data_IF_844643902307
#
_entry.id   IF_844643902307
#
_cell.length_a   1.000
_cell.length_b   1.000
_cell.length_c   1.000
_cell.angle_alpha   90.00
_cell.angle_beta   90.00
_cell.angle_gamma   90.00
#
_symmetry.space_group_name_H-M   'P 1'
#
loop_
_entity.id
_entity.type
_entity.pdbx_description
1 polymer ?
#
# COMPACT_ATOMS: atom_id res chain seq x y z
N UNK A 1 -17.87 -24.86 -19.74
CA UNK A 1 -16.58 -24.50 -20.73
C UNK A 1 -15.72 -23.68 -19.72
N UNK A 2 -14.80 -24.41 -19.41
CA UNK A 2 -13.34 -23.78 -18.49
C UNK A 2 -13.00 -22.31 -18.87
N UNK A 3 -13.19 -20.91 -17.82
CA UNK A 3 -12.57 -20.25 -18.05
C UNK A 3 -11.12 -19.77 -18.74
N UNK A 4 -10.97 -19.55 -20.01
CA UNK A 4 -9.11 -18.95 -20.51
C UNK A 4 -9.06 -18.26 -19.09
N UNK A 5 -7.68 -18.63 -18.89
CA UNK A 5 -6.86 -17.38 -17.59
C UNK A 5 -5.96 -17.09 -18.75
N UNK A 6 -5.94 -15.73 -18.66
CA UNK A 6 -4.42 -14.61 -19.41
C UNK A 6 -2.98 -15.04 -18.21
N UNK A 7 -3.24 -15.15 -17.20
CA UNK A 7 -2.10 -15.10 -16.23
C UNK A 7 -3.15 -15.69 -14.84
N UNK A 8 -1.90 -16.87 -14.55
CA UNK A 8 -2.24 -17.40 -13.11
C UNK A 8 -1.33 -16.06 -12.45
N UNK A 9 -2.01 -15.83 -10.70
CA UNK A 9 -1.25 -14.66 -9.78
C UNK A 9 -1.14 -15.52 -8.29
N UNK A 10 -0.30 -14.94 -7.73
CA UNK A 10 0.14 -14.82 -6.56
C UNK A 10 -0.23 -13.36 -5.90
N UNK A 11 -0.36 -13.25 -4.85
CA UNK A 11 -0.66 -11.80 -4.14
C UNK A 11 0.10 -12.33 -2.78
N UNK A 12 0.77 -11.36 -2.11
CA UNK A 12 1.47 -11.14 -0.90
C UNK A 12 1.37 -9.41 -0.68
N UNK A 13 0.83 -9.34 0.51
CA UNK A 13 0.55 -8.32 1.58
C UNK A 13 0.93 -7.91 2.89
N UNK A 14 1.87 -7.42 3.47
CA UNK A 14 2.12 -6.97 5.19
C UNK A 14 2.28 -5.80 4.95
N UNK A 15 1.23 -5.08 6.05
CA UNK A 15 0.72 -3.81 6.37
C UNK A 15 1.96 -3.15 7.04
N UNK A 16 2.17 -2.32 7.15
CA UNK A 16 3.07 -1.52 8.05
C UNK A 16 3.26 -1.94 9.38
N UNK A 17 2.13 -1.85 10.23
CA UNK A 17 1.92 -2.56 11.18
C UNK A 17 1.17 -3.90 11.09
N UNK A 18 2.04 -5.09 11.40
CA UNK A 18 1.40 -6.31 11.50
C UNK A 18 0.50 -6.66 12.07
N UNK A 19 0.16 -5.87 13.59
CA UNK A 19 -0.78 -6.07 14.45
C UNK A 19 -1.78 -5.60 14.16
N UNK A 20 -1.85 -4.81 13.41
CA UNK A 20 -2.83 -3.72 12.38
C UNK A 20 -3.25 -3.88 11.27
N UNK A 21 -3.64 -4.79 10.37
CA UNK A 21 -3.44 -5.31 9.24
C UNK A 21 -4.10 -4.70 8.50
N UNK A 22 -5.74 -4.21 9.26
CA UNK A 22 -6.68 -3.34 8.63
C UNK A 22 -6.55 -1.78 8.25
N UNK A 23 -5.20 -1.41 8.73
CA UNK A 23 -4.93 0.05 8.77
C UNK A 23 -4.07 -0.12 7.25
N UNK A 24 -3.55 -1.11 6.66
CA UNK A 24 -2.53 -1.41 5.06
C UNK A 24 -3.16 -0.25 4.37
N UNK A 25 -2.51 0.54 3.70
CA UNK A 25 -3.11 1.26 3.05
C UNK A 25 -2.68 1.40 1.32
N UNK A 26 -2.05 0.02 1.18
CA UNK A 26 -2.18 -0.71 -0.38
C UNK A 26 -3.54 -1.59 -0.55
N UNK A 27 -3.40 -1.25 -1.84
CA UNK A 27 -4.62 -2.25 -2.35
C UNK A 27 -4.09 -2.90 -3.72
N UNK A 28 -4.90 -3.72 -4.48
CA UNK A 28 -5.10 -5.21 -5.24
C UNK A 28 -6.37 -4.97 -5.88
N UNK A 29 -6.28 -5.40 -7.29
CA UNK A 29 -7.34 -5.78 -7.50
C UNK A 29 -6.68 -6.90 -8.86
N UNK A 30 -7.96 -7.76 -9.30
CA UNK A 30 -6.91 -8.90 -10.61
C UNK A 30 -8.40 -9.18 -11.04
N UNK A 31 -8.42 -9.58 -12.54
CA UNK A 31 -9.38 -10.29 -13.14
C UNK A 31 -8.49 -11.01 -14.19
N UNK A 32 -7.72 -12.31 -13.79
CA UNK A 32 -7.32 -12.75 -14.47
C UNK A 32 -7.42 -13.82 -16.12
N UNK A 33 -8.95 -14.02 -16.09
CA UNK A 33 -9.34 -13.99 -17.43
C UNK A 33 -9.74 -13.02 -18.12
N UNK A 34 -9.77 -11.97 -18.38
CA UNK A 34 -9.74 -10.91 -19.07
C UNK A 34 -8.25 -9.87 -19.16
N UNK A 35 -7.19 -10.69 -17.95
CA UNK A 35 -5.71 -10.27 -18.11
C UNK A 35 -5.94 -8.59 -17.29
N UNK A 36 -6.70 -8.55 -16.54
CA UNK A 36 -6.76 -7.08 -15.90
C UNK A 36 -5.61 -6.78 -14.38
N UNK A 37 -4.82 -6.79 -14.18
CA UNK A 37 -4.48 -6.50 -12.91
C UNK A 37 -4.06 -4.70 -12.51
N UNK A 38 -4.58 -4.52 -11.35
CA UNK A 38 -3.83 -2.79 -10.85
C UNK A 38 -3.69 -3.35 -8.78
N UNK A 39 -2.76 -2.42 -8.61
CA UNK A 39 -2.42 -2.02 -7.72
C UNK A 39 -1.92 -0.61 -7.38
N UNK A 40 -2.42 -0.24 -5.70
CA UNK A 40 -2.35 1.07 -5.59
C UNK A 40 -1.94 1.68 -4.17
N UNK A 41 -1.28 2.33 -3.56
CA UNK A 41 -0.97 2.69 -2.68
C UNK A 41 -1.19 4.08 -2.23
N UNK A 42 -2.31 4.28 -1.06
CA UNK A 42 -2.46 5.10 0.00
C UNK A 42 -2.02 6.29 0.30
N UNK A 43 -1.25 7.36 0.19
CA UNK A 43 -1.16 7.90 1.27
C UNK A 43 -0.90 8.48 2.06
N UNK A 44 0.00 8.71 2.93
CA UNK A 44 -0.63 8.54 4.60
C UNK A 44 -0.59 9.53 5.15
N UNK A 45 -0.64 10.63 4.58
CA UNK A 45 -1.10 11.92 4.70
C UNK A 45 -2.35 12.61 4.43
N UNK A 46 -2.81 11.84 3.75
CA UNK A 46 -4.82 11.62 3.60
C UNK A 46 -5.47 11.03 4.51
N UNK A 47 -6.85 11.43 4.15
CA UNK A 47 -7.41 10.64 5.29
C UNK A 47 -7.99 9.40 4.17
N UNK A 48 -8.38 8.77 4.79
CA UNK A 48 -9.24 7.34 3.81
C UNK A 48 -8.29 7.45 3.13
N UNK A 49 -6.99 7.06 2.97
CA UNK A 49 -6.79 6.85 2.40
C UNK A 49 -6.33 5.22 1.52
N UNK A 50 -6.77 4.14 2.35
CA UNK A 50 -6.48 3.43 2.52
C UNK A 50 -8.29 2.43 1.07
N UNK A 51 -9.25 2.98 1.71
CA UNK A 51 -10.37 3.37 1.23
C UNK A 51 -10.52 3.72 -0.58
N UNK A 52 -9.30 4.91 -0.36
CA UNK A 52 -9.53 5.07 -1.82
C UNK A 52 -8.59 4.35 -2.80
N UNK A 53 -7.81 3.60 -2.23
CA UNK A 53 -7.09 2.91 -3.20
C UNK A 53 -7.06 1.69 -3.47
N UNK A 54 -8.21 1.19 -2.75
CA UNK A 54 -9.16 -0.35 -2.98
C UNK A 54 -10.11 0.14 -4.22
N UNK A 55 -10.86 1.36 -3.29
CA UNK A 55 -11.75 1.78 -4.63
C UNK A 55 -10.91 2.06 -6.16
N UNK A 56 -9.94 2.58 -6.58
CA UNK A 56 -9.44 3.00 -7.76
C UNK A 56 -9.27 1.59 -8.34
N UNK A 57 -8.25 0.68 -7.19
CA UNK A 57 -7.73 -0.59 -7.93
C UNK A 57 -9.02 -1.71 -8.31
N UNK A 58 -9.90 -1.93 -7.71
CA UNK A 58 -11.32 -2.46 -8.18
C UNK A 58 -12.28 -1.80 -9.48
N UNK A 59 -11.98 -0.49 -9.42
CA UNK A 59 -12.96 0.19 -10.61
C UNK A 59 -11.98 0.09 -11.63
N UNK A 60 -10.79 0.35 -12.05
CA UNK A 60 -10.32 0.05 -13.07
C UNK A 60 -10.28 -1.45 -13.73
N UNK A 61 -10.21 -2.36 -12.67
CA UNK A 61 -10.20 -3.85 -13.22
C UNK A 61 -11.76 -3.78 -13.41
N UNK A 62 -13.18 -3.07 -12.72
CA UNK A 62 -14.17 -3.51 -13.28
C UNK A 62 -14.89 -2.81 -14.23
N UNK A 63 -14.09 -1.42 -14.83
CA UNK A 63 -14.45 -0.79 -15.82
C UNK A 63 -13.20 0.04 -16.28
N UNK A 64 -12.24 -0.43 -17.36
CA UNK A 64 -10.58 0.28 -17.63
C UNK A 64 -10.95 1.76 -18.15
N UNK A 65 -10.57 2.90 -17.21
CA UNK A 65 -10.46 3.96 -17.86
C UNK A 65 -10.23 4.41 -19.06
N UNK A 66 -10.08 5.11 -19.83
CA UNK A 66 -9.31 5.95 -21.34
C UNK A 66 -8.80 7.04 -20.48
N UNK A 67 -7.37 6.83 -20.10
CA UNK A 67 -6.62 8.06 -19.95
C UNK A 67 -6.11 8.90 -20.88
N UNK A 68 -6.42 8.85 -22.31
CA UNK A 68 -6.12 9.36 -23.06
C UNK A 68 -7.28 10.20 -23.31
N UNK A 69 -8.20 9.70 -22.97
CA UNK A 69 -9.50 11.15 -23.32
C UNK A 69 -10.04 11.64 -21.81
N UNK A 70 -9.54 12.76 -21.69
CA UNK A 70 -10.04 13.66 -19.98
C UNK A 70 -11.09 13.92 -19.76
N UNK A 71 -11.93 14.20 -20.81
CA UNK A 71 -13.53 14.04 -20.54
C UNK A 71 -13.83 12.39 -20.00
N UNK A 72 -13.63 11.64 -20.96
CA UNK A 72 -14.02 10.28 -20.34
C UNK A 72 -13.22 9.97 -18.78
N UNK A 73 -11.82 9.99 -18.94
CA UNK A 73 -11.65 10.05 -17.33
C UNK A 73 -11.72 10.71 -16.51
N UNK A 74 -12.34 12.20 -16.29
CA UNK A 74 -12.71 12.74 -15.61
C UNK A 74 -14.39 12.58 -15.12
N UNK A 75 -14.96 12.13 -15.99
CA UNK A 75 -15.84 11.34 -15.72
C UNK A 75 -16.05 10.07 -14.84
N UNK A 76 -15.04 9.19 -15.94
CA UNK A 76 -14.97 7.92 -14.25
C UNK A 76 -14.36 8.28 -13.00
N UNK A 77 -13.62 9.43 -12.93
CA UNK A 77 -12.98 9.40 -11.98
C UNK A 77 -13.93 10.09 -10.67
N UNK A 78 -14.75 11.51 -10.96
CA UNK A 78 -16.05 12.11 -10.53
C UNK A 78 -16.65 10.53 -9.91
N UNK A 79 -17.41 9.67 -10.69
CA UNK A 79 -18.14 8.52 -10.27
C UNK A 79 -17.50 8.03 -8.86
N UNK A 80 -16.13 7.69 -8.92
CA UNK A 80 -15.02 7.14 -8.01
C UNK A 80 -15.25 8.27 -6.49
N UNK A 81 -15.02 8.98 -7.11
CA UNK A 81 -15.10 10.38 -5.88
C UNK A 81 -16.81 10.55 -5.20
N UNK A 82 -17.39 10.24 -5.87
CA UNK A 82 -18.70 10.02 -5.25
C UNK A 82 -18.97 8.63 -4.71
N UNK A 83 -18.38 7.82 -5.24
CA UNK A 83 -18.44 6.05 -4.47
C UNK A 83 -16.92 6.37 -2.80
N UNK A 84 -16.57 6.83 -3.44
CA UNK A 84 -15.82 7.30 -1.91
C UNK A 84 -15.83 8.02 -1.09
N UNK A 85 -17.02 9.04 -1.23
CA UNK A 85 -17.83 10.01 -0.37
C UNK A 85 -18.72 9.51 0.22
N UNK A 86 -19.42 8.35 -0.06
CA UNK A 86 -20.61 7.46 0.11
C UNK A 86 -19.84 6.30 1.41
N UNK A 87 -19.00 5.80 0.83
CA UNK A 87 -18.41 4.42 1.54
C UNK A 87 -17.13 5.34 2.69
N UNK A 88 -17.22 6.52 3.06
CA UNK A 88 -16.20 6.99 4.47
C UNK A 88 -17.40 7.25 5.55
N UNK A 89 -16.96 6.51 6.51
CA UNK A 89 -17.58 7.17 8.13
C UNK A 89 -16.95 8.05 8.96
N UNK A 90 -17.14 9.46 8.89
CA UNK A 90 -17.32 10.41 9.26
C UNK A 90 -17.59 10.99 10.52
N UNK A 91 -18.36 9.93 11.29
CA UNK A 91 -19.04 10.12 12.42
C UNK A 91 -18.38 10.04 13.36
N UNK A 92 -16.82 9.22 13.09
CA UNK A 92 -16.62 9.00 14.32
C UNK A 92 -14.71 9.83 14.04
N UNK A 93 -14.87 10.82 13.52
CA UNK A 93 -13.69 11.53 13.52
C UNK A 93 -13.07 11.97 14.39
N UNK A 94 -12.46 12.54 15.13
CA UNK A 94 -12.01 13.23 15.60
C UNK A 94 -11.53 15.01 15.39
N UNK A 95 -11.53 15.93 16.05
CA UNK A 95 -11.93 17.22 15.82
C UNK A 95 -10.83 17.63 14.70
N UNK A 96 -9.39 16.88 14.93
CA UNK A 96 -8.85 17.81 14.22
C UNK A 96 -8.24 17.01 12.97
N UNK A 97 -9.22 15.69 12.59
CA UNK A 97 -9.12 14.75 11.32
C UNK A 97 -10.12 15.56 10.50
N UNK A 98 -11.09 16.56 10.63
CA UNK A 98 -11.92 17.03 10.40
C UNK A 98 -11.79 18.14 9.16
N UNK A 99 -10.78 18.76 9.04
CA UNK A 99 -9.71 19.88 8.43
C UNK A 99 -9.24 19.06 6.85
N UNK A 100 -8.80 17.63 7.34
CA UNK A 100 -8.11 16.82 6.31
C UNK A 100 -9.46 15.88 5.33
N UNK A 101 -10.41 15.90 5.64
CA UNK A 101 -11.61 16.06 4.53
C UNK A 101 -12.01 16.73 3.34
N UNK A 102 -11.59 18.06 3.33
CA UNK A 102 -11.12 19.12 2.62
C UNK A 102 -10.21 18.94 1.27
N UNK A 103 -9.25 17.95 2.14
CA UNK A 103 -8.22 17.79 1.39
C UNK A 103 -8.30 16.41 0.81
N UNK A 104 -8.66 15.58 1.65
CA UNK A 104 -9.22 14.01 0.63
C UNK A 104 -8.30 13.02 1.22
N UNK A 105 -8.56 11.85 0.39
CA UNK A 105 -7.32 10.60 0.28
C UNK A 105 -6.65 11.01 -1.54
N UNK A 106 -5.46 10.48 -1.14
CA UNK A 106 -4.77 10.17 -2.64
C UNK A 106 -3.99 9.14 -2.67
N UNK A 107 -3.84 8.70 -3.86
CA UNK A 107 -3.35 7.30 -3.89
C UNK A 107 -2.46 7.32 -5.60
N UNK A 108 -1.83 6.61 -5.14
CA UNK A 108 -0.92 5.73 -7.04
C UNK A 108 -2.07 4.91 -7.25
N UNK A 109 -1.89 4.78 -8.32
CA UNK A 109 -2.69 3.65 -9.31
C UNK A 109 -1.69 3.40 -10.76
N UNK A 110 -1.50 2.16 -10.34
CA UNK A 110 -0.32 1.28 -12.02
C UNK A 110 -1.59 0.42 -11.67
N UNK A 111 -1.93 -0.13 -13.85
CA UNK A 111 -2.83 -1.33 -13.92
C UNK A 111 -2.12 -1.52 -15.33
N UNK A 112 -2.45 -3.20 -15.30
CA UNK A 112 -1.73 -3.83 -16.51
C UNK A 112 -3.39 -4.28 -17.30
N UNK A 113 -3.33 -4.43 -18.90
CA UNK A 113 -4.03 -5.37 -19.20
C UNK A 113 -3.67 -6.09 -20.70
N UNK A 114 -3.51 -6.78 -20.71
CA UNK A 114 -3.34 -8.01 -21.44
C UNK A 114 -4.41 -8.20 -22.54
N UNK A 115 -4.03 -7.34 -23.71
CA UNK A 115 -5.02 -7.67 -24.94
C UNK A 115 -4.60 -8.91 -26.14
N UNK A 116 -5.79 -9.29 -26.22
CA UNK A 116 -5.08 -10.51 -27.46
C UNK A 116 -4.49 -9.47 -28.59
N UNK A 117 -3.21 -10.28 -29.28
CA UNK A 117 -2.78 -9.38 -30.09
C UNK A 117 -3.18 -10.42 -31.92
N UNK A 118 -3.86 -9.45 -32.47
CA UNK A 118 -4.87 -10.17 -33.63
C UNK A 118 -3.57 -11.19 -34.66
N UNK A 119 -4.10 -12.28 -34.66
CA UNK A 119 -3.09 -13.43 -35.40
C UNK A 119 -2.08 -12.77 -36.82
N UNK A 120 -1.10 -12.39 -36.00
CA UNK A 120 0.10 -12.51 -37.31
C UNK A 120 0.46 -13.83 -38.18
N UNK A 121 0.21 -13.70 -39.75
CA UNK A 121 0.30 -15.09 -39.94
C UNK A 121 1.97 -15.95 -39.96
N UNK A 122 2.47 -15.82 -38.51
CA UNK A 122 3.90 -16.49 -38.14
C UNK A 122 3.57 -17.30 -37.17
N UNK A 123 2.96 -18.63 -37.39
CA UNK A 123 2.96 -19.71 -36.03
C UNK A 123 2.49 -19.19 -34.69
N UNK A 124 1.98 -20.52 -34.17
CA UNK A 124 0.93 -20.50 -33.06
C UNK A 124 1.47 -20.31 -31.54
N UNK A 125 2.11 -19.43 -31.70
CA UNK A 125 2.62 -18.69 -30.73
C UNK A 125 1.90 -17.63 -29.97
N UNK A 126 0.76 -18.36 -29.01
CA UNK A 126 -0.24 -17.11 -28.21
C UNK A 126 0.67 -16.00 -28.10
N UNK A 127 0.63 -14.57 -28.37
CA UNK A 127 1.00 -13.47 -27.63
C UNK A 127 -0.12 -13.01 -27.38
N UNK A 128 0.47 -11.95 -26.48
CA UNK A 128 -0.60 -10.69 -25.62
C UNK A 128 -0.15 -9.74 -25.77
N UNK A 129 -0.76 -8.63 -26.60
CA UNK A 129 -0.33 -7.10 -26.64
C UNK A 129 -1.02 -6.59 -25.01
N UNK A 130 0.98 -6.30 -24.46
CA UNK A 130 0.26 -5.74 -22.91
C UNK A 130 0.48 -4.03 -22.91
N UNK A 131 -0.59 -3.82 -22.25
CA UNK A 131 -0.93 -2.06 -22.41
C UNK A 131 -0.41 -2.29 -20.62
N UNK A 132 0.32 -0.97 -19.79
CA UNK A 132 0.30 -0.57 -18.80
C UNK A 132 0.54 0.60 -18.74
N UNK A 133 -0.37 1.39 -17.37
CA UNK A 133 -0.46 2.74 -17.05
C UNK A 133 0.11 3.11 -15.67
N UNK A 134 0.22 4.01 -15.64
CA UNK A 134 0.78 4.41 -13.99
C UNK A 134 0.85 5.62 -13.48
N UNK A 135 0.07 6.14 -12.94
CA UNK A 135 -0.01 7.25 -11.83
C UNK A 135 0.94 7.26 -10.59
N UNK A 136 2.21 7.97 -10.03
CA UNK A 136 2.79 7.80 -8.91
C UNK A 136 3.81 6.63 -9.19
N UNK A 137 3.75 5.70 -7.93
CA UNK A 137 5.28 5.30 -7.55
C UNK A 137 4.92 3.54 -7.41
N UNK A 138 3.57 3.60 -7.63
CA UNK A 138 3.80 2.13 -7.78
C UNK A 138 4.65 1.39 -8.78
N UNK A 139 5.00 0.21 -8.91
CA UNK A 139 5.66 0.09 -9.99
C UNK A 139 5.88 -1.82 -10.78
N UNK A 140 6.12 -1.81 -11.69
CA UNK A 140 5.94 -2.92 -12.62
C UNK A 140 7.37 -3.75 -12.99
N UNK A 141 7.60 -4.62 -13.22
CA UNK A 141 8.71 -5.42 -13.75
C UNK A 141 8.00 -6.29 -14.68
N UNK A 142 8.51 -6.16 -15.86
CA UNK A 142 8.40 -7.45 -17.34
C UNK A 142 9.77 -8.17 -17.08
N UNK A 143 9.29 -9.18 -16.87
CA UNK A 143 10.25 -10.45 -17.22
C UNK A 143 10.40 -11.68 -17.97
N UNK A 144 11.51 -11.87 -18.72
CA UNK A 144 11.10 -13.43 -19.34
C UNK A 144 12.38 -13.95 -19.01
N UNK A 145 12.27 -15.47 -19.28
CA UNK A 145 13.85 -16.17 -18.56
C UNK A 145 14.25 -15.70 -17.49
N UNK A 146 13.51 -15.35 -15.97
CA UNK A 146 14.47 -14.45 -15.18
C UNK A 146 15.33 -13.38 -15.37
N UNK A 147 15.28 -12.70 -16.42
CA UNK A 147 15.68 -11.36 -17.46
C UNK A 147 14.39 -10.16 -16.89
N UNK A 148 14.97 -9.09 -16.32
CA UNK A 148 14.17 -7.83 -16.63
C UNK A 148 14.73 -7.51 -17.61
N UNK A 149 13.24 -7.35 -18.66
CA UNK A 149 13.08 -6.79 -19.98
C UNK A 149 12.81 -5.12 -19.65
N UNK A 150 11.57 -4.96 -18.55
CA UNK A 150 11.43 -3.32 -18.10
C UNK A 150 11.15 -3.02 -17.11
N UNK A 151 11.75 -2.34 -16.15
CA UNK A 151 11.14 -1.50 -15.10
C UNK A 151 9.97 -0.40 -15.74
N UNK A 152 9.21 0.15 -14.70
CA UNK A 152 7.98 1.29 -14.75
C UNK A 152 7.27 1.55 -14.06
N UNK A 153 6.70 2.77 -13.27
CA UNK A 153 7.52 3.82 -14.33
C UNK A 153 8.84 4.30 -13.83
N UNK A 154 9.08 3.96 -12.91
CA UNK A 154 10.41 4.23 -11.82
C UNK A 154 11.42 3.23 -12.36
N UNK A 155 12.48 3.70 -12.85
CA UNK A 155 14.17 2.96 -13.35
C UNK A 155 14.76 2.68 -12.18
N UNK A 156 15.03 3.94 -11.15
CA UNK A 156 16.20 4.12 -10.33
C UNK A 156 15.07 4.28 -9.04
N UNK A 157 16.05 3.99 -7.94
CA UNK A 157 15.45 3.63 -6.40
C UNK A 157 15.02 5.19 -5.80
N UNK A 158 16.18 6.08 -6.45
CA UNK A 158 16.12 7.71 -6.18
C UNK A 158 15.30 8.29 -6.48
N UNK A 159 14.62 8.06 -7.66
CA UNK A 159 12.95 8.31 -8.22
C UNK A 159 12.14 8.32 -7.03
N UNK A 160 11.62 7.81 -6.01
CA UNK A 160 10.79 7.16 -4.76
C UNK A 160 11.50 7.83 -3.94
N UNK A 161 12.19 8.93 -3.94
CA UNK A 161 12.26 9.51 -2.53
C UNK A 161 11.57 10.77 -2.71
N UNK A 162 11.25 11.31 -4.09
CA UNK A 162 10.26 12.22 -4.76
C UNK A 162 8.83 12.09 -4.11
N UNK A 163 7.94 12.84 -3.89
CA UNK A 163 6.75 12.53 -3.95
C UNK A 163 6.25 12.45 -5.22
N UNK A 164 5.37 11.38 -5.05
CA UNK A 164 4.33 11.20 -6.25
C UNK A 164 3.39 11.65 -7.08
N UNK A 165 3.21 12.03 -8.12
CA UNK A 165 1.86 12.93 -8.69
C UNK A 165 0.99 11.29 -8.28
N UNK A 166 0.10 11.68 -7.71
CA UNK A 166 -1.33 11.08 -7.02
C UNK A 166 -2.44 11.40 -7.65
N UNK A 167 -3.68 10.44 -7.51
CA UNK A 167 -5.18 10.95 -7.64
C UNK A 167 -5.34 11.33 -6.15
N UNK A 168 -6.20 12.19 -6.43
CA UNK A 168 -7.12 12.95 -5.27
C UNK A 168 -8.97 12.25 -5.07
N UNK A 169 -9.18 11.59 -3.96
CA UNK A 169 -10.60 11.30 -3.47
C UNK A 169 -11.74 12.98 -3.76
N UNK A 170 -10.91 14.02 -3.94
CA UNK A 170 -11.56 14.97 -3.55
C UNK A 170 -11.18 15.74 -5.12
N UNK A 171 -12.15 16.66 -5.71
CA UNK A 171 -11.66 17.15 -6.78
C UNK A 171 -11.37 18.93 -5.99
N UNK A 172 -10.14 18.93 -6.23
CA UNK A 172 -8.89 20.40 -6.12
C UNK A 172 -8.53 20.90 -6.84
N UNK A 173 -9.41 21.25 -8.12
CA UNK A 173 -8.91 21.50 -9.32
C UNK A 173 -7.74 21.50 -10.24
N UNK A 174 -7.11 19.70 -9.68
CA UNK A 174 -5.59 19.38 -10.18
C UNK A 174 -5.98 18.53 -10.89
N UNK A 175 -7.26 18.26 -11.64
CA UNK A 175 -7.12 16.86 -12.62
C UNK A 175 -6.62 17.18 -14.05
N UNK A 176 -6.36 18.33 -13.99
CA UNK A 176 -5.87 18.64 -15.44
C UNK A 176 -4.05 18.41 -15.35
N UNK A 177 -3.33 17.89 -13.95
CA UNK A 177 -2.18 17.80 -13.93
C UNK A 177 -1.63 16.30 -13.50
N UNK A 178 -2.67 15.51 -13.47
CA UNK A 178 -2.73 14.34 -13.42
C UNK A 178 -1.87 13.43 -15.00
N UNK A 179 -1.12 13.11 -15.23
CA UNK A 179 -0.52 12.51 -16.30
C UNK A 179 -0.47 10.91 -15.95
N UNK A 180 -0.92 9.72 -16.70
CA UNK A 180 -0.97 8.79 -16.56
C UNK A 180 0.71 8.48 -17.39
N UNK A 181 2.08 7.75 -16.98
CA UNK A 181 2.98 7.24 -17.60
C UNK A 181 2.18 6.24 -18.48
N UNK A 182 2.77 5.85 -19.57
CA UNK A 182 2.50 3.97 -20.05
C UNK A 182 3.01 3.90 -21.16
N UNK A 183 3.33 2.68 -21.10
CA UNK A 183 3.47 2.00 -22.32
C UNK A 183 2.86 0.48 -22.83
N UNK A 184 3.37 0.32 -24.42
CA UNK A 184 2.92 -0.68 -24.87
C UNK A 184 3.78 -2.02 -25.19
N UNK A 185 3.78 -3.27 -24.72
CA UNK A 185 4.78 -4.58 -25.34
C UNK A 185 3.79 -5.55 -25.54
N UNK A 186 4.86 -6.57 -25.89
CA UNK A 186 4.64 -7.91 -26.05
C UNK A 186 4.26 -9.05 -25.21
N UNK A 187 3.78 -9.28 -24.72
CA UNK A 187 3.94 -10.53 -23.58
C UNK A 187 3.44 -11.99 -24.26
N UNK A 188 4.48 -12.76 -23.11
CA UNK A 188 4.47 -14.30 -23.85
C UNK A 188 4.13 -15.21 -22.86
N UNK A 189 3.42 -16.22 -23.12
CA UNK A 189 3.47 -17.30 -22.06
C UNK A 189 4.16 -17.57 -21.35
N UNK A 190 4.42 -17.64 -20.45
CA UNK A 190 5.57 -17.45 -19.42
C UNK A 190 6.20 -16.61 -18.86
N UNK A 191 6.21 -15.47 -19.22
CA UNK A 191 6.61 -14.01 -19.04
C UNK A 191 6.18 -14.41 -17.52
N UNK A 192 6.94 -12.92 -16.64
CA UNK A 192 6.37 -12.92 -15.39
C UNK A 192 6.55 -11.44 -15.33
N UNK A 193 4.91 -10.44 -14.90
CA UNK A 193 4.42 -9.30 -14.58
C UNK A 193 4.66 -9.12 -13.03
N UNK A 194 5.53 -8.06 -12.46
CA UNK A 194 5.62 -7.98 -10.76
C UNK A 194 5.27 -6.79 -10.92
N UNK A 195 4.21 -6.65 -10.11
CA UNK A 195 3.46 -4.92 -9.63
C UNK A 195 4.19 -5.33 -7.87
N UNK A 196 4.01 -3.96 -7.80
CA UNK A 196 4.19 -3.62 -6.45
C UNK A 196 4.41 -2.43 -5.98
N UNK A 197 4.09 -2.22 -4.35
CA UNK A 197 4.03 -0.87 -4.01
C UNK A 197 5.53 -0.23 -3.69
N UNK A 198 5.66 1.15 -3.09
CA UNK A 198 6.40 1.61 -3.03
C UNK A 198 8.14 1.25 -2.21
N UNK A 199 7.71 0.20 -1.24
CA UNK A 199 8.50 0.16 -0.33
C UNK A 199 9.44 -1.52 -0.83
N UNK A 200 8.52 -2.22 -1.69
CA UNK A 200 9.14 -3.62 -2.12
C UNK A 200 9.68 -3.13 -3.41
N UNK A 201 9.12 -1.78 -4.50
CA UNK A 201 9.76 -1.01 -5.40
C UNK A 201 11.22 -0.65 -5.27
N UNK A 202 11.19 -0.06 -3.95
CA UNK A 202 12.33 0.63 -3.74
C UNK A 202 13.56 -0.30 -3.20
N UNK A 203 13.20 -0.88 -2.69
CA UNK A 203 14.08 -2.69 -1.73
C UNK A 203 15.12 -2.91 -3.29
N UNK A 204 13.94 -3.47 -4.06
CA UNK A 204 14.02 -4.01 -5.67
C UNK A 204 14.90 -3.31 -6.41
N UNK A 205 14.83 -1.82 -6.54
CA UNK A 205 15.78 -1.49 -7.58
C UNK A 205 17.04 -1.31 -6.80
N UNK A 206 17.03 -0.83 -5.67
CA UNK A 206 18.65 -0.93 -4.74
C UNK A 206 19.05 -2.29 -5.04
N UNK A 207 18.66 -2.87 -4.86
CA UNK A 207 19.13 -4.57 -5.06
C UNK A 207 19.67 -4.86 -6.38
N UNK A 208 19.31 -4.33 -7.56
CA UNK A 208 19.06 -4.68 -8.88
C UNK A 208 20.40 -3.21 -9.27
N UNK A 209 20.39 -2.00 -8.71
CA UNK A 209 21.79 -1.58 -8.84
C UNK A 209 22.57 -1.76 -8.40
N UNK A 210 22.73 -2.31 -7.18
CA UNK A 210 23.70 -3.18 -6.47
C UNK A 210 24.34 -4.73 -7.33
N UNK A 211 23.77 -4.72 -8.29
CA UNK A 211 24.34 -6.09 -9.14
C UNK A 211 23.38 -7.15 -8.73
N UNK A 212 22.35 -7.68 -7.70
CA UNK A 212 21.68 -8.09 -7.30
C UNK A 212 20.33 -8.06 -7.32
N UNK A 213 19.89 -8.11 -8.52
CA UNK A 213 18.57 -8.05 -8.57
C UNK A 213 17.72 -9.41 -7.85
N UNK A 214 16.28 -9.11 -7.52
CA UNK A 214 15.51 -9.57 -6.83
C UNK A 214 15.19 -10.91 -7.82
N UNK A 215 14.75 -12.30 -7.02
CA UNK A 215 14.80 -13.77 -7.61
C UNK A 215 13.78 -13.96 -7.79
N UNK A 216 12.34 -12.71 -8.67
CA UNK A 216 11.02 -13.12 -8.37
C UNK A 216 10.40 -14.31 -8.54
N UNK A 217 11.26 -15.26 -9.69
CA UNK A 217 10.72 -16.32 -9.59
C UNK A 217 10.66 -17.41 -8.43
N UNK A 218 11.98 -16.79 -7.31
CA UNK A 218 11.70 -17.54 -6.07
C UNK A 218 10.17 -17.53 -4.80
N UNK A 219 9.35 -15.84 -5.21
CA UNK A 219 9.13 -15.97 -4.64
C UNK A 219 7.77 -16.55 -5.23
N UNK A 220 7.35 -17.43 -6.19
CA UNK A 220 6.49 -17.68 -6.90
C UNK A 220 5.81 -18.98 -5.94
N UNK A 221 6.42 -19.56 -5.58
CA UNK A 221 6.01 -20.92 -4.50
C UNK A 221 6.30 -20.82 -2.91
N UNK A 222 6.71 -19.35 -2.70
CA UNK A 222 7.06 -19.00 -1.32
C UNK A 222 5.86 -18.72 -0.43
N UNK A 223 6.09 -19.32 0.67
CA UNK A 223 4.50 -19.18 1.42
C UNK A 223 4.41 -17.96 2.44
N UNK A 224 3.08 -17.53 2.77
CA UNK A 224 3.12 -16.35 2.81
C UNK A 224 3.80 -15.81 4.22
N UNK A 225 3.54 -16.90 4.87
CA UNK A 225 4.28 -16.49 6.25
C UNK A 225 5.83 -16.54 6.01
N UNK A 226 6.49 -17.34 5.29
CA UNK A 226 7.88 -17.14 5.12
C UNK A 226 8.13 -15.53 3.91
N UNK A 227 7.18 -14.85 3.83
CA UNK A 227 7.15 -14.05 2.33
C UNK A 227 7.65 -12.78 3.54
N UNK A 228 6.20 -12.99 4.29
CA UNK A 228 6.03 -11.95 5.72
C UNK A 228 7.47 -11.73 6.42
N UNK A 229 7.59 -12.77 6.81
CA UNK A 229 8.98 -13.20 7.67
C UNK A 229 10.56 -12.34 6.94
N UNK A 230 10.58 -12.58 5.73
CA UNK A 230 11.53 -11.90 4.83
C UNK A 230 11.29 -10.66 5.12
N UNK A 231 9.67 -9.94 4.69
CA UNK A 231 9.91 -8.74 4.61
C UNK A 231 9.77 -8.42 6.14
N UNK A 232 9.58 -8.57 7.34
CA UNK A 232 9.87 -8.26 8.76
C UNK A 232 11.87 -7.88 9.10
N UNK A 233 12.40 -8.76 8.67
CA UNK A 233 13.73 -8.83 8.60
C UNK A 233 14.55 -8.10 7.65
N UNK A 234 13.93 -7.63 6.34
CA UNK A 234 14.31 -6.35 5.84
C UNK A 234 14.10 -5.15 6.01
N UNK A 235 12.80 -4.92 7.08
CA UNK A 235 12.69 -3.91 7.87
C UNK A 235 13.47 -3.77 8.69
N UNK A 236 13.96 -5.00 9.65
CA UNK A 236 14.96 -4.84 10.72
C UNK A 236 15.99 -4.32 10.46
N UNK A 237 16.91 -4.66 9.45
CA UNK A 237 17.87 -4.51 8.99
C UNK A 237 18.55 -3.56 8.05
N UNK A 238 17.31 -3.05 8.12
CA UNK A 238 17.36 -1.26 7.35
C UNK A 238 17.32 -1.30 6.05
N UNK A 239 17.38 -2.69 5.24
CA UNK A 239 17.29 -2.89 3.73
C UNK A 239 16.06 -2.32 2.79
N UNK A 240 14.93 -2.42 3.92
CA UNK A 240 13.82 -2.28 3.07
C UNK A 240 12.90 -0.81 3.72
N UNK A 241 12.30 -0.27 3.56
CA UNK A 241 11.52 1.13 4.29
C UNK A 241 10.24 0.67 5.34
N UNK A 242 9.95 1.07 6.23
CA UNK A 242 9.09 1.06 7.10
C UNK A 242 7.66 1.32 6.70
N UNK A 243 6.91 0.70 5.58
CA UNK A 243 5.80 0.96 5.07
C UNK A 243 4.78 -0.26 4.77
N UNK A 244 3.98 0.19 4.28
CA UNK A 244 2.78 -1.05 3.32
C UNK A 244 3.82 -1.42 2.98
N UNK A 245 3.40 -2.77 2.26
CA UNK A 245 4.64 -3.43 1.47
C UNK A 245 3.56 -4.70 0.64
N UNK A 246 3.46 -4.38 -0.69
CA UNK A 246 2.18 -5.01 -1.49
C UNK A 246 3.10 -5.85 -2.69
N UNK A 247 3.18 -7.29 -3.01
CA UNK A 247 3.39 -8.12 -4.09
C UNK A 247 2.32 -8.47 -5.08
N UNK A 248 2.67 -8.68 -6.39
CA UNK A 248 1.64 -9.29 -6.97
C UNK A 248 2.45 -9.75 -8.07
N UNK A 249 2.34 -11.17 -7.83
CA UNK A 249 2.62 -11.69 -9.53
C UNK A 249 1.95 -12.50 -10.19
N UNK A 250 2.45 -12.14 -11.37
CA UNK A 250 1.44 -12.73 -12.93
C UNK A 250 2.24 -12.88 -13.48
N UNK A 251 1.70 -14.63 -13.85
CA UNK A 251 2.22 -15.50 -14.80
C UNK A 251 1.54 -15.75 -15.91
N UNK A 252 2.06 -14.75 -17.20
CA UNK A 252 1.15 -14.99 -18.47
C UNK A 252 1.16 -16.35 -18.74
N UNK A 253 0.08 -16.74 -19.30
CA UNK A 253 -0.14 -17.98 -19.94
C UNK A 253 -0.48 -17.89 -21.29
N UNK A 254 -1.00 -19.24 -21.71
CA UNK A 254 -1.55 -19.46 -23.35
C UNK A 254 -2.80 -19.10 -23.16
N UNK A 255 -3.74 -18.72 -22.20
CA UNK A 255 -4.80 -18.41 -22.49
C UNK A 255 -5.86 -20.30 -22.96
N UNK A 256 -4.84 -21.06 -22.40
CA UNK A 256 -6.02 -22.55 -22.63
C UNK A 256 -6.00 -22.95 -21.01
N UNK A 257 -7.50 -23.17 -21.53
CA UNK A 257 -7.91 -23.61 -19.98
C UNK A 257 -7.30 -25.14 -19.68
N UNK A 258 -6.47 -25.18 -18.95
CA UNK A 258 -6.16 -26.36 -17.92
C UNK A 258 -7.20 -27.56 -18.11
N UNK A 259 -7.05 -28.44 -18.06
CA UNK A 259 -8.02 -29.80 -17.43
C UNK A 259 -8.10 -29.75 -16.22
N UNK A 260 -9.19 -29.72 -15.44
CA UNK A 260 -9.08 -29.87 -13.84
C UNK A 260 -8.63 -30.53 -13.70
N UNK A 261 -7.34 -30.41 -12.56
CA UNK A 261 -7.02 -31.49 -11.30
C UNK A 261 -8.05 -31.53 -10.89
N UNK A 262 -8.78 -32.67 -10.88
CA UNK A 262 -10.04 -32.18 -9.29
C UNK A 262 -8.89 -33.12 -8.01
N UNK A 263 -8.73 -32.11 -7.67
CA UNK A 263 -8.37 -32.69 -6.24
C UNK A 263 -9.67 -32.90 -5.02
N UNK A 264 -9.57 -34.20 -4.39
CA UNK A 264 -10.84 -34.44 -3.95
C UNK A 264 -10.57 -33.68 -2.50
N UNK A 265 -12.38 -32.89 -2.49
CA UNK A 265 -12.57 -32.30 -1.12
C UNK A 265 -12.54 -33.24 0.08
N UNK A 266 -11.31 -32.68 0.97
CA UNK A 266 -11.32 -33.07 2.20
C UNK A 266 -12.62 -32.72 2.97
N UNK A 267 -13.41 -33.51 3.64
CA UNK A 267 -14.69 -33.74 3.78
C UNK A 267 -14.43 -33.10 5.53
N UNK A 268 -15.19 -31.83 5.64
CA UNK A 268 -15.52 -31.96 7.14
C UNK A 268 -16.25 -32.90 7.35
N UNK A 269 -15.91 -33.33 8.62
CA UNK A 269 -16.44 -34.23 9.79
C UNK A 269 -16.60 -33.47 10.80
N UNK A 270 -18.29 -33.07 11.22
CA UNK A 270 -18.94 -32.51 12.99
C UNK A 270 -18.80 -33.66 13.54
N UNK A 271 -18.59 -33.49 14.52
CA UNK A 271 -18.83 -33.86 15.67
C UNK A 271 -18.61 -33.44 17.43
N UNK A 272 -19.66 -32.88 17.64
CA UNK A 272 -20.97 -33.43 18.03
C UNK A 272 -20.70 -33.51 19.85
N UNK A 273 -21.67 -32.87 20.33
CA UNK A 273 -21.35 -32.56 22.16
C UNK A 273 -21.04 -33.31 23.53
N UNK A 274 -20.34 -33.25 24.32
CA UNK A 274 -20.82 -33.77 25.91
C UNK A 274 -20.77 -32.48 26.81
N UNK A 275 -21.60 -32.85 27.46
CA UNK A 275 -21.99 -32.10 28.49
C UNK A 275 -21.79 -32.98 29.93
N UNK A 276 -21.94 -31.56 31.28
CA UNK A 276 -22.22 -31.77 32.44
C UNK A 276 -20.70 -31.30 33.36
N UNK A 277 -20.83 -30.28 34.09
CA UNK A 277 -22.05 -30.08 35.13
C UNK A 277 -21.99 -29.20 36.52
N UNK A 278 -22.69 -28.59 36.98
CA UNK A 278 -23.05 -27.93 38.19
C UNK A 278 -22.09 -28.00 39.34
N UNK A 279 -21.21 -26.97 39.96
CA UNK A 279 -21.95 -26.25 41.21
C UNK A 279 -21.26 -26.50 42.18
N UNK A 280 -21.16 -25.58 43.07
CA UNK A 280 -22.54 -24.78 43.74
C UNK A 280 -21.54 -23.15 44.44
N UNK A 281 -22.44 -22.37 44.41
CA UNK A 281 -21.92 -20.74 45.23
C UNK A 281 -21.95 -20.96 46.57
N UNK A 282 -21.28 -20.24 47.35
CA UNK A 282 -21.37 -19.37 48.55
C UNK A 282 -20.51 -18.00 48.56
N UNK A 283 -20.79 -16.25 48.46
CA UNK A 283 -22.37 -16.07 49.36
C UNK A 283 -21.26 -15.34 49.96
N UNK A 284 -21.39 -13.81 50.06
CA UNK A 284 -21.63 -12.22 50.68
C UNK A 284 -20.45 -12.70 51.43
N UNK A 285 -19.57 -11.47 51.63
CA UNK A 285 -20.05 -10.18 52.18
C UNK A 285 -19.19 -8.69 51.97
N UNK A 286 -19.59 -7.48 52.64
CA UNK A 286 -19.33 -6.29 52.28
C UNK A 286 -18.03 -5.66 53.20
N UNK A 287 -17.67 -5.02 52.45
CA UNK A 287 -17.20 -3.38 53.34
C UNK A 287 -16.48 -2.45 52.71
N UNK A 288 -17.11 -0.95 53.18
CA UNK A 288 -16.91 0.31 52.37
C UNK A 288 -15.22 0.61 53.25
N UNK A 289 -14.04 1.10 52.50
CA UNK A 289 -13.35 1.86 52.83
C UNK A 289 -12.77 2.68 52.11
N UNK A 290 -12.93 4.19 52.26
CA UNK A 290 -12.79 5.34 51.83
C UNK A 290 -11.60 5.42 52.30
N UNK A 291 -10.22 5.72 51.49
CA UNK A 291 -9.07 6.76 51.69
C UNK A 291 -8.15 6.83 50.98
N UNK A 292 -8.60 8.73 50.51
CA UNK A 292 -7.07 9.26 49.40
C UNK A 292 -6.75 9.87 50.48
N UNK A 293 -5.16 10.81 49.81
CA UNK A 293 -4.69 10.48 48.99
C UNK A 293 -3.27 11.14 49.89
N UNK A 294 -2.02 10.44 49.23
CA UNK A 294 -0.77 10.46 49.46
C UNK A 294 -0.21 9.97 48.15
N UNK A 295 0.75 11.30 46.94
CA UNK A 295 0.87 12.26 46.64
C UNK A 295 2.27 11.71 46.36
N UNK A 296 2.87 11.53 45.08
CA UNK A 296 3.37 11.72 44.21
C UNK A 296 3.08 12.31 42.87
N UNK A 297 4.15 13.34 42.34
CA UNK A 297 3.55 14.08 41.17
C UNK A 297 4.27 13.31 40.05
N UNK A 298 3.89 12.87 39.17
CA UNK A 298 4.90 13.14 37.57
C UNK A 298 5.29 14.09 37.10
N UNK A 299 6.60 14.56 36.52
CA UNK A 299 6.93 15.82 36.21
C UNK A 299 6.66 16.18 34.73
N UNK A 300 6.62 17.40 34.02
CA UNK A 300 5.33 17.67 33.19
C UNK A 300 5.83 17.65 31.80
N UNK A 301 5.23 16.75 31.05
CA UNK A 301 5.03 16.33 29.41
C UNK A 301 4.76 17.50 28.99
N UNK A 302 4.27 18.89 29.47
CA UNK A 302 3.44 19.97 28.81
C UNK A 302 4.57 20.95 28.82
N UNK A 303 5.52 21.01 29.29
CA UNK A 303 5.97 22.41 28.66
C UNK A 303 6.81 22.36 27.30
N UNK A 304 7.27 21.18 27.06
CA UNK A 304 7.63 21.03 25.27
C UNK A 304 6.79 21.05 24.56
N UNK A 305 5.42 20.54 24.90
CA UNK A 305 4.31 20.71 23.77
C UNK A 305 3.61 22.41 23.78
N UNK A 306 3.90 23.46 24.82
CA UNK A 306 3.31 24.46 24.47
C UNK A 306 5.05 25.44 24.16
N UNK A 307 6.11 24.90 23.75
CA UNK A 307 7.04 26.05 23.07
C UNK A 307 6.84 25.42 21.72
N UNK A 308 6.34 23.90 21.23
CA UNK A 308 6.14 23.51 20.21
C UNK A 308 5.20 24.09 18.99
N UNK A 309 4.03 24.47 19.80
CA UNK A 309 3.00 25.47 19.71
C UNK A 309 3.46 26.65 19.78
N UNK A 310 4.23 27.04 20.27
CA UNK A 310 4.43 28.43 20.20
C UNK A 310 5.48 28.76 19.11
N UNK A 311 6.50 27.43 18.92
CA UNK A 311 7.39 27.97 17.47
C UNK A 311 6.89 27.45 15.91
N UNK A 312 6.06 26.65 16.50
CA UNK A 312 5.11 26.56 15.08
C UNK A 312 4.06 27.39 14.73
N UNK A 313 3.46 28.14 15.65
CA UNK A 313 2.91 29.45 15.26
C UNK A 313 3.80 31.06 15.03
N UNK A 314 4.77 30.66 15.37
CA UNK A 314 5.97 32.24 14.84
C UNK A 314 6.27 31.61 13.38
N UNK A 315 6.80 30.37 13.23
CA UNK A 315 7.00 30.14 11.79
C UNK A 315 6.18 29.92 10.70
N UNK A 316 4.54 29.70 11.17
CA UNK A 316 3.74 29.82 10.10
C UNK A 316 3.31 31.50 10.19
N UNK A 317 3.53 31.88 10.99
CA UNK A 317 3.36 33.76 10.54
C UNK A 317 3.92 34.51 9.87
N UNK A 318 5.21 34.04 10.09
CA UNK A 318 6.61 34.99 9.34
C UNK A 318 6.92 33.66 7.63
N UNK A 319 6.02 33.05 7.81
CA UNK A 319 5.42 32.56 6.14
C UNK A 319 4.80 33.14 5.50
N UNK A 320 3.63 33.03 6.30
CA UNK A 320 2.46 34.28 5.53
C UNK A 320 2.91 35.47 5.04
N UNK A 321 3.32 36.17 5.49
CA UNK A 321 4.20 37.34 5.25
C UNK A 321 5.10 37.26 3.87
N UNK A 322 5.51 35.96 3.42
CA UNK A 322 6.68 35.79 2.78
C UNK A 322 5.95 35.11 1.18
N UNK A 323 5.06 34.96 0.45
CA UNK A 323 4.80 34.18 -0.87
C UNK A 323 5.15 34.82 -1.84
N UNK A 324 5.72 34.76 -2.67
CA UNK A 324 6.08 34.44 -3.53
C UNK A 324 7.46 34.18 -4.24
N UNK A 325 7.37 32.74 -4.63
CA UNK A 325 8.68 32.36 -5.01
C UNK A 325 9.27 31.57 -3.55
N UNK A 326 9.13 29.99 -3.17
CA UNK A 326 9.87 29.84 -2.24
C UNK A 326 9.50 28.62 -1.82
N UNK A 327 8.72 27.27 -2.10
CA UNK A 327 7.77 26.54 -1.47
C UNK A 327 8.50 25.70 -0.94
N UNK A 328 9.75 25.29 -1.98
CA UNK A 328 10.41 23.72 -1.88
C UNK A 328 11.41 23.76 -0.43
N UNK A 329 12.00 24.90 0.03
CA UNK A 329 12.57 24.93 0.98
C UNK A 329 12.28 24.65 2.53
N UNK A 330 10.93 25.39 2.87
CA UNK A 330 9.96 25.19 3.97
C UNK A 330 9.95 23.81 4.20
N UNK A 331 9.94 22.57 3.09
CA UNK A 331 9.15 21.60 3.60
C UNK A 331 10.56 20.60 3.82
N UNK A 332 11.88 20.84 2.93
CA UNK A 332 13.26 20.33 3.07
C UNK A 332 13.39 20.28 4.64
N UNK A 333 12.92 21.26 4.96
CA UNK A 333 13.54 22.00 6.92
C UNK A 333 12.35 20.91 8.35
N UNK A 334 11.13 21.14 7.17
CA UNK A 334 9.65 20.42 8.10
C UNK A 334 10.27 18.68 8.15
N UNK A 335 11.06 17.95 6.90
CA UNK A 335 11.54 16.69 6.71
C UNK A 335 12.48 16.46 7.44
N UNK A 336 13.19 17.31 7.21
CA UNK A 336 14.94 17.04 8.43
C UNK A 336 14.71 17.23 9.67
N UNK A 337 13.84 17.82 10.20
CA UNK A 337 13.78 17.78 11.43
C UNK A 337 12.55 16.60 12.12
N UNK A 338 11.58 16.28 11.14
CA UNK A 338 11.17 14.89 11.42
C UNK A 338 11.71 13.74 11.82
N UNK A 339 12.83 13.37 10.71
CA UNK A 339 13.39 12.12 10.50
C UNK A 339 14.88 12.78 11.74
N UNK A 340 15.53 13.80 12.59
CA UNK A 340 15.93 14.26 13.75
C UNK A 340 15.34 13.47 14.81
N UNK A 341 13.50 14.18 14.79
CA UNK A 341 12.78 13.75 15.68
C UNK A 341 12.63 12.00 16.06
N UNK A 342 12.66 11.12 15.65
CA UNK A 342 12.59 9.89 15.18
C UNK A 342 13.56 9.38 15.30
N UNK A 343 14.90 9.79 15.37
CA UNK A 343 16.27 9.58 15.65
C UNK A 343 16.42 9.55 16.82
N UNK A 344 16.06 10.95 17.31
CA UNK A 344 16.10 10.84 19.18
C UNK A 344 15.18 10.02 19.92
N UNK A 345 13.88 9.68 19.43
CA UNK A 345 13.31 8.51 19.97
C UNK A 345 13.74 6.99 19.86
N UNK A 346 14.16 6.97 18.53
CA UNK A 346 14.66 5.60 18.62
C UNK A 346 16.12 5.50 19.78
N UNK A 347 16.95 6.29 19.75
CA UNK A 347 18.19 6.37 20.76
C UNK A 347 17.23 6.48 22.44
N UNK A 348 16.46 7.22 22.60
CA UNK A 348 15.61 7.36 23.73
C UNK A 348 14.83 5.56 24.01
N UNK A 349 14.30 5.13 23.35
CA UNK A 349 13.89 3.46 23.56
C UNK A 349 15.17 2.69 23.53
N UNK A 350 16.36 3.17 22.75
CA UNK A 350 17.13 1.73 22.83
C UNK A 350 17.77 2.27 24.37
N UNK A 351 18.32 3.27 24.95
CA UNK A 351 18.65 3.56 26.44
C UNK A 351 17.98 3.08 27.40
N UNK A 352 16.50 2.75 27.44
CA UNK A 352 15.15 2.25 28.24
C UNK A 352 15.17 1.01 28.14
N UNK A 353 15.87 0.17 26.81
CA UNK A 353 16.04 -1.50 26.51
C UNK A 353 17.33 -1.53 27.50
N UNK A 354 18.77 -1.39 27.45
CA UNK A 354 19.98 -1.05 28.28
C UNK A 354 20.02 -0.89 29.63
N UNK A 355 19.04 -0.78 30.64
CA UNK A 355 18.68 -0.43 31.80
C UNK A 355 18.91 -1.70 32.90
N UNK A 356 19.95 -1.85 33.38
CA UNK A 356 19.69 -3.16 33.94
C UNK A 356 18.60 -2.75 34.82
N UNK A 357 17.90 -4.61 35.62
CA UNK A 357 16.76 -3.97 36.67
C UNK A 357 17.26 -3.68 37.84
N UNK A 358 17.14 -2.76 38.51
CA UNK A 358 17.41 -2.08 39.49
C UNK A 358 17.12 -3.25 41.41
N UNK A 359 18.20 -3.70 42.17
CA UNK A 359 17.85 -4.65 43.04
C UNK A 359 17.18 -3.99 44.26
#
# INVERSE_FOLDING_TARGET
>A
MGRTMRFESRVFTLAKDPEHPEQNQDACCLDSARGLAAIADGVATGIFSRQWAALLAEAVVADVPNPDDPEAFASWLAERRRGWSQSIDVSQLAWYQKPKLREGAFSTLLWVHLLPEHESASGPQQCWRMRVFAVGDSCLWHLRGCQTLRTFPVEKAEQLEVNPVVVGSVDLGRDAQIRFQHYEDRCQPGDLLVLCTDAIAAWALRRAESGHPPRWEEYWDMPRAAWQAEITRLREEGHMRYDDATLMLLRVTDGRARPSQTEPAARATAADGTTLSEGPAIGEDSQEAQLQPAGDKPPPAADIASEWKQKAKEISEQVSDQLSEGVTLGWRKIKQWARSTESAIRKYRQKNRDKPPDD
#
